data_IF_458579666730
#
_entry.id   IF_458579666730
#
_cell.length_a   1.000
_cell.length_b   1.000
_cell.length_c   1.000
_cell.angle_alpha   90.00
_cell.angle_beta   90.00
_cell.angle_gamma   90.00
#
_symmetry.space_group_name_H-M   'P 1'
#
loop_
_entity.id
_entity.type
_entity.pdbx_description
1 polymer ?
#
# COMPACT_ATOMS: atom_id res chain seq x y z
N UNK A 1 43.02 12.09 -28.32
CA UNK A 1 42.07 12.99 -28.30
C UNK A 1 40.72 12.44 -28.36
N UNK A 2 39.81 12.36 -27.96
CA UNK A 2 38.47 11.93 -27.14
C UNK A 2 37.75 12.89 -27.52
N UNK A 3 36.21 13.06 -28.12
CA UNK A 3 35.06 13.20 -27.39
C UNK A 3 33.98 11.80 -27.66
N UNK A 4 33.51 11.22 -26.87
CA UNK A 4 32.17 11.72 -26.04
C UNK A 4 30.88 11.19 -27.01
N UNK A 5 30.39 10.17 -26.57
CA UNK A 5 29.07 10.08 -26.10
C UNK A 5 28.29 10.68 -26.03
N UNK A 6 27.18 10.01 -26.33
CA UNK A 6 25.37 10.58 -26.10
C UNK A 6 24.76 9.18 -26.33
N UNK A 7 24.79 8.38 -25.36
CA UNK A 7 23.76 7.82 -25.34
C UNK A 7 22.31 8.27 -24.86
N UNK A 8 21.53 8.78 -25.01
CA UNK A 8 19.99 9.19 -25.05
C UNK A 8 19.96 7.75 -23.53
N UNK A 9 19.77 8.33 -22.43
CA UNK A 9 19.15 7.47 -21.38
C UNK A 9 17.45 7.75 -21.84
N UNK A 10 17.32 6.12 -22.29
CA UNK A 10 15.59 5.84 -22.78
C UNK A 10 15.02 5.51 -20.38
N UNK A 11 13.86 6.26 -20.39
CA UNK A 11 13.97 5.44 -19.27
C UNK A 11 13.26 4.06 -19.24
N UNK A 12 13.68 3.18 -19.51
CA UNK A 12 13.37 1.57 -19.12
C UNK A 12 11.98 1.61 -18.85
N UNK A 13 11.31 1.44 -19.69
CA UNK A 13 10.05 0.81 -18.87
C UNK A 13 9.81 -0.39 -18.03
N UNK A 14 10.01 -0.16 -16.90
CA UNK A 14 9.50 -1.25 -16.19
C UNK A 14 9.58 -2.51 -16.60
N UNK A 15 10.27 -3.45 -16.67
CA UNK A 15 10.20 -4.56 -17.44
C UNK A 15 9.47 -5.46 -16.69
N UNK A 16 7.82 -5.84 -16.59
CA UNK A 16 7.74 -6.88 -15.59
C UNK A 16 7.78 -8.28 -15.68
N UNK A 17 9.05 -8.73 -14.53
CA UNK A 17 10.04 -9.77 -14.45
C UNK A 17 8.79 -10.74 -15.10
N UNK A 18 8.94 -12.25 -15.73
CA UNK A 18 8.04 -12.93 -15.98
C UNK A 18 8.64 -13.89 -14.91
N UNK A 19 7.91 -13.98 -13.66
CA UNK A 19 8.06 -15.09 -12.98
C UNK A 19 6.94 -14.98 -12.14
N UNK A 20 6.34 -15.67 -11.85
CA UNK A 20 5.25 -16.05 -11.19
C UNK A 20 5.51 -15.73 -9.83
N UNK A 21 5.92 -14.84 -9.00
CA UNK A 21 6.48 -14.50 -7.97
C UNK A 21 4.63 -14.48 -6.74
N UNK A 22 4.70 -15.70 -6.57
CA UNK A 22 2.90 -16.26 -6.03
C UNK A 22 3.35 -15.90 -4.82
N UNK A 23 2.43 -14.67 -4.65
CA UNK A 23 2.60 -14.39 -3.32
C UNK A 23 1.50 -15.03 -2.22
N UNK A 24 1.92 -16.26 -1.62
CA UNK A 24 1.12 -16.89 -1.12
C UNK A 24 -0.04 -17.80 -2.03
N UNK A 25 0.76 -17.90 -3.35
CA UNK A 25 0.43 -18.75 -4.20
C UNK A 25 -0.65 -17.92 -5.10
N UNK A 26 -0.61 -16.88 -5.15
CA UNK A 26 -1.54 -15.94 -5.82
C UNK A 26 -0.53 -14.93 -6.83
N UNK A 27 -1.33 -14.60 -7.74
CA UNK A 27 -0.56 -14.02 -8.98
C UNK A 27 -0.39 -12.24 -8.38
N UNK A 28 0.71 -12.06 -7.95
CA UNK A 28 1.39 -10.41 -7.40
C UNK A 28 1.06 -9.77 -8.79
N UNK A 29 1.24 -9.96 -9.55
CA UNK A 29 1.29 -9.03 -11.31
C UNK A 29 0.22 -8.32 -11.46
N UNK A 30 -1.10 -9.01 -11.03
CA UNK A 30 -2.54 -8.54 -10.69
C UNK A 30 -2.78 -7.77 -9.68
N UNK A 31 -2.02 -7.97 -8.86
CA UNK A 31 -2.08 -7.61 -7.33
C UNK A 31 -1.70 -5.80 -7.96
N UNK A 32 -0.35 -5.78 -8.10
CA UNK A 32 0.12 -4.51 -8.51
C UNK A 32 -0.76 -3.47 -9.65
N UNK A 33 -1.18 -4.16 -10.70
CA UNK A 33 -1.94 -3.53 -11.53
C UNK A 33 -3.24 -2.79 -11.03
N UNK A 34 -3.67 -3.30 -10.26
CA UNK A 34 -4.66 -3.28 -9.75
C UNK A 34 -4.88 -2.36 -8.21
N UNK A 35 -3.75 -1.61 -8.14
CA UNK A 35 -3.37 -0.45 -7.14
C UNK A 35 -3.97 0.48 -7.64
N UNK A 36 -4.88 1.75 -7.04
CA UNK A 36 -5.48 2.90 -7.49
C UNK A 36 -4.66 3.79 -6.39
N UNK A 37 -3.60 4.87 -6.96
CA UNK A 37 -3.24 6.37 -6.11
C UNK A 37 -2.27 5.72 -4.83
N UNK A 38 -1.51 4.72 -5.38
CA UNK A 38 -0.45 4.37 -4.96
C UNK A 38 0.75 3.08 -5.43
N UNK A 39 1.78 3.33 -5.07
CA UNK A 39 2.66 2.02 -5.57
C UNK A 39 3.16 0.92 -4.44
N UNK A 40 3.38 0.29 -4.93
CA UNK A 40 3.74 -1.37 -4.17
C UNK A 40 5.51 -1.06 -4.11
N UNK A 41 6.14 -0.68 -2.53
CA UNK A 41 7.59 -0.77 -2.34
C UNK A 41 8.09 -1.39 -2.24
N UNK A 42 7.66 -2.69 -1.57
CA UNK A 42 7.65 -3.90 -1.32
C UNK A 42 6.39 -5.03 -0.87
N UNK A 43 7.16 -5.96 -1.50
CA UNK A 43 5.97 -7.06 -1.09
C UNK A 43 6.74 -8.41 -0.78
N UNK A 44 6.44 -8.78 0.58
CA UNK A 44 7.42 -10.06 1.11
C UNK A 44 6.16 -10.98 1.55
N UNK A 45 6.04 -12.34 1.78
CA UNK A 45 5.41 -13.45 2.18
C UNK A 45 4.00 -13.06 3.06
N UNK A 46 4.50 -12.36 4.55
CA UNK A 46 3.52 -11.65 5.73
C UNK A 46 3.71 -10.30 5.51
N UNK A 47 3.90 -9.40 4.41
CA UNK A 47 4.01 -7.36 4.09
C UNK A 47 3.71 -7.30 3.02
N UNK A 48 2.84 -6.67 2.72
CA UNK A 48 3.34 -5.32 1.17
C UNK A 48 2.82 -3.66 1.97
N UNK A 49 3.70 -3.38 1.77
CA UNK A 49 4.00 -2.02 1.54
C UNK A 49 4.00 -1.25 0.24
N UNK A 50 2.92 -0.55 0.66
CA UNK A 50 2.58 0.40 -0.75
C UNK A 50 2.73 2.06 -0.05
N UNK A 51 3.35 2.84 -0.75
CA UNK A 51 3.45 4.11 -0.88
C UNK A 51 2.50 4.91 -1.45
N UNK A 52 1.78 5.94 -0.68
CA UNK A 52 0.95 6.83 -1.55
C UNK A 52 1.44 7.48 -2.57
N UNK A 53 0.71 7.65 -4.08
CA UNK A 53 1.53 8.95 -4.88
C UNK A 53 0.85 10.43 -4.54
N UNK A 54 0.52 10.59 -3.17
CA UNK A 54 0.17 12.15 -2.71
C UNK A 54 1.00 13.21 -2.79
N UNK A 55 0.82 14.37 -3.34
CA UNK A 55 1.42 15.54 -3.32
C UNK A 55 1.51 15.97 -1.98
N UNK A 56 2.52 16.18 -1.79
CA UNK A 56 3.45 16.86 -0.36
C UNK A 56 2.77 16.64 0.88
N UNK A 57 3.12 16.05 2.06
CA UNK A 57 2.76 16.50 3.25
C UNK A 57 2.35 17.68 3.74
N UNK A 58 1.30 18.28 3.92
CA UNK A 58 0.89 19.45 4.80
C UNK A 58 1.73 18.92 5.98
N UNK A 59 2.81 19.94 6.03
CA UNK A 59 3.27 20.04 7.36
C UNK A 59 3.05 20.93 8.35
N UNK A 60 1.60 20.50 8.51
CA UNK A 60 1.24 21.09 9.89
C UNK A 60 1.16 20.41 11.15
N UNK A 61 2.15 21.32 12.43
CA UNK A 61 2.64 20.00 13.44
C UNK A 61 1.25 19.93 14.47
N UNK A 62 0.18 19.08 13.83
CA UNK A 62 -0.57 18.57 14.28
C UNK A 62 -0.91 17.22 14.10
N UNK A 63 0.21 16.70 14.15
CA UNK A 63 0.46 14.84 13.78
C UNK A 63 -0.13 14.13 14.67
N UNK A 64 0.15 14.25 15.66
CA UNK A 64 -0.70 13.02 16.38
C UNK A 64 -2.61 13.46 16.41
N UNK A 65 -3.31 14.26 15.65
CA UNK A 65 -4.58 14.66 15.89
C UNK A 65 -4.40 14.01 14.24
N UNK A 66 -3.69 14.24 13.51
CA UNK A 66 -4.10 13.86 11.96
C UNK A 66 -3.94 11.87 11.86
N UNK A 67 -3.18 11.64 12.72
CA UNK A 67 -3.22 10.06 13.19
C UNK A 67 -4.46 9.16 13.81
N UNK A 68 -4.78 10.05 14.56
CA UNK A 68 -6.26 9.34 15.41
C UNK A 68 -7.59 9.62 14.00
N UNK A 69 -6.90 10.55 13.72
CA UNK A 69 -8.26 10.95 12.06
C UNK A 69 -8.11 9.77 11.05
N UNK A 70 -6.85 9.95 10.22
CA UNK A 70 -6.44 8.69 9.58
C UNK A 70 -6.85 6.94 9.94
N UNK A 71 -6.66 7.21 10.95
CA UNK A 71 -6.87 5.18 11.46
C UNK A 71 -8.52 5.33 11.80
N UNK A 72 -9.23 6.37 12.14
CA UNK A 72 -10.59 6.52 11.90
C UNK A 72 -11.48 6.38 10.85
N UNK A 73 -10.58 7.26 9.74
CA UNK A 73 -11.29 7.55 8.44
C UNK A 73 -11.53 6.00 7.93
N UNK A 74 -10.14 5.50 7.83
CA UNK A 74 -9.57 4.07 6.70
C UNK A 74 -10.75 3.15 8.11
N UNK A 75 -11.39 2.94 9.32
CA UNK A 75 -11.46 2.41 9.70
C UNK A 75 -13.44 2.67 9.43
N UNK A 76 -13.74 3.78 9.39
CA UNK A 76 -14.88 3.92 8.81
C UNK A 76 -15.11 3.54 7.52
N UNK A 77 -13.94 3.71 6.38
CA UNK A 77 -13.79 3.46 5.03
C UNK A 77 -14.32 1.93 5.15
N UNK A 78 -13.31 1.08 6.20
CA UNK A 78 -13.98 -0.32 6.05
C UNK A 78 -15.00 -0.99 6.58
N UNK A 79 -15.26 -0.40 7.40
CA UNK A 79 -16.92 -0.73 7.92
C UNK A 79 -17.43 -0.17 6.66
N UNK A 80 -17.62 0.47 5.61
CA UNK A 80 -18.56 0.83 4.61
C UNK A 80 -18.37 -0.47 3.55
N UNK A 81 -17.62 -0.69 3.64
CA UNK A 81 -17.33 -1.93 2.33
C UNK A 81 -18.22 -2.96 2.65
N UNK A 82 -18.97 -3.63 2.14
CA UNK A 82 -20.14 -5.04 2.60
C UNK A 82 -19.02 -6.27 2.58
N UNK A 83 -18.30 -6.13 1.88
CA UNK A 83 -17.49 -7.62 1.95
C UNK A 83 -16.29 -7.88 2.89
N UNK A 84 -15.81 -6.41 3.73
CA UNK A 84 -15.19 -6.49 4.48
C UNK A 84 -15.37 -6.65 6.00
N UNK A 85 -14.78 -6.74 6.77
CA UNK A 85 -15.30 -6.74 8.34
C UNK A 85 -14.62 -6.09 9.19
N UNK A 86 -15.21 -5.11 9.72
CA UNK A 86 -13.91 -3.89 10.33
C UNK A 86 -13.09 -4.59 11.58
N UNK A 87 -13.64 -5.53 12.05
CA UNK A 87 -12.88 -6.33 13.58
C UNK A 87 -12.03 -6.93 12.98
N UNK A 88 -12.13 -7.60 11.40
CA UNK A 88 -10.88 -8.68 10.87
C UNK A 88 -9.60 -7.89 10.38
N UNK A 89 -9.72 -6.44 11.28
CA UNK A 89 -8.31 -5.48 10.57
C UNK A 89 -7.79 -4.66 11.69
N UNK A 90 -7.01 -4.67 12.25
CA UNK A 90 -6.09 -4.03 13.12
C UNK A 90 -5.61 -2.65 12.39
N UNK A 91 -5.84 -1.75 12.72
CA UNK A 91 -5.66 -0.50 12.09
C UNK A 91 -5.12 0.68 13.10
N UNK A 92 -3.49 1.14 12.46
CA UNK A 92 -3.13 1.66 13.60
C UNK A 92 -2.34 3.19 12.52
N UNK A 93 -2.25 4.19 13.03
CA UNK A 93 -1.87 5.29 12.32
C UNK A 93 -0.88 6.03 12.75
N UNK A 94 0.63 6.25 12.14
CA UNK A 94 1.78 6.99 12.99
C UNK A 94 2.56 7.85 11.82
N UNK A 95 2.93 9.66 11.95
CA UNK A 95 3.26 10.43 10.85
C UNK A 95 2.57 9.93 9.50
N UNK A 96 1.64 9.19 9.62
CA UNK A 96 0.87 9.54 8.09
C UNK A 96 1.32 7.75 7.62
N UNK A 97 1.63 7.03 8.34
CA UNK A 97 2.07 5.69 7.95
C UNK A 97 1.15 4.86 8.78
N UNK A 98 0.13 4.09 7.98
CA UNK A 98 -1.13 3.31 8.14
C UNK A 98 -0.55 2.04 8.52
N UNK A 99 -0.59 1.26 9.63
CA UNK A 99 -0.21 -0.17 9.84
C UNK A 99 -1.71 -0.94 9.87
N UNK A 100 -1.83 -1.42 8.83
CA UNK A 100 -3.22 -2.75 8.77
C UNK A 100 -2.53 -4.21 8.80
N UNK A 101 -2.94 -4.72 10.61
CA UNK A 101 -2.76 -6.04 10.48
C UNK A 101 -3.95 -7.09 9.81
N UNK A 102 -4.41 -7.88 8.99
CA UNK A 102 -5.02 -8.52 8.65
C UNK A 102 -5.67 -9.59 9.75
N UNK A 103 -6.70 -10.47 10.07
CA UNK A 103 -6.51 -11.83 10.73
C UNK A 103 -6.57 -12.98 9.77
N UNK A 104 -7.36 -12.54 8.37
CA UNK A 104 -7.38 -13.35 7.07
C UNK A 104 -6.56 -13.51 6.20
N UNK A 105 -5.51 -14.01 5.62
CA UNK A 105 -5.51 -14.20 4.47
C UNK A 105 -5.74 -14.35 2.86
N UNK A 106 -6.32 -13.42 2.74
CA UNK A 106 -7.73 -13.08 1.53
C UNK A 106 -6.28 -11.54 0.77
N UNK A 107 -6.29 -11.58 -0.19
CA UNK A 107 -5.54 -10.86 -1.51
C UNK A 107 -6.58 -9.86 -1.97
N UNK A 108 -7.69 -10.55 -2.24
CA UNK A 108 -8.56 -9.42 -2.63
C UNK A 108 -8.95 -8.49 -1.07
N UNK A 109 -9.45 -8.99 -0.33
CA UNK A 109 -9.49 -8.31 0.68
C UNK A 109 -8.05 -7.55 1.46
N UNK A 110 -6.88 -7.63 0.97
CA UNK A 110 -6.22 -6.73 1.12
C UNK A 110 -5.80 -5.67 -0.17
N UNK A 111 -6.00 -5.90 -1.64
CA UNK A 111 -6.34 -4.87 -2.50
C UNK A 111 -7.06 -3.96 -1.90
N UNK A 112 -8.53 -4.61 -1.68
CA UNK A 112 -9.41 -3.66 -0.94
C UNK A 112 -9.29 -2.55 -0.14
N UNK A 113 -8.60 -2.99 1.05
CA UNK A 113 -8.29 -2.50 2.03
C UNK A 113 -7.53 -0.94 1.95
N UNK A 114 -6.50 -1.47 0.95
CA UNK A 114 -5.39 -0.94 0.91
C UNK A 114 -5.64 0.17 -0.48
N UNK A 115 -6.76 0.30 -1.31
CA UNK A 115 -7.26 0.93 -1.97
C UNK A 115 -7.96 2.24 -1.19
N UNK A 116 -8.85 1.37 -0.57
CA UNK A 116 -9.58 2.44 0.48
C UNK A 116 -8.64 3.37 1.22
N UNK A 117 -7.50 2.85 1.79
CA UNK A 117 -6.48 3.57 2.98
C UNK A 117 -6.15 4.52 1.91
N UNK A 118 -5.28 4.28 0.53
CA UNK A 118 -4.79 5.34 -0.57
C UNK A 118 -6.39 6.75 -0.65
N UNK A 119 -7.37 6.28 -0.54
CA UNK A 119 -8.04 7.27 -0.66
C UNK A 119 -8.32 7.85 0.81
N UNK A 120 -8.06 8.05 1.60
CA UNK A 120 -7.95 8.75 2.87
C UNK A 120 -6.59 9.61 2.91
N UNK A 121 -6.85 11.28 2.95
CA UNK A 121 -5.87 12.12 2.91
C UNK A 121 -4.65 11.82 3.80
N UNK A 122 -3.61 12.52 3.36
CA UNK A 122 -2.63 12.58 4.72
C UNK A 122 -1.60 11.09 4.57
N UNK A 123 -2.14 10.19 3.98
CA UNK A 123 -1.85 8.79 4.21
C UNK A 123 -0.23 8.79 3.08
N UNK A 124 0.89 8.55 3.96
CA UNK A 124 1.97 8.68 2.84
C UNK A 124 2.44 7.11 2.81
N UNK A 125 2.41 6.06 3.58
CA UNK A 125 2.79 4.97 3.38
C UNK A 125 1.81 3.59 4.12
N UNK A 126 1.50 2.73 3.38
CA UNK A 126 0.53 1.71 4.27
C UNK A 126 1.28 0.31 4.64
N UNK A 127 1.49 -0.56 5.36
CA UNK A 127 2.14 -1.29 5.30
C UNK A 127 0.68 -2.77 5.95
N UNK A 128 1.05 -3.33 5.15
CA UNK A 128 -0.12 -4.82 5.34
C UNK A 128 0.34 -5.73 5.32
N UNK A 129 -0.45 -5.70 6.75
CA UNK A 129 0.00 -7.73 7.66
C UNK A 129 -0.47 -8.41 7.56
N UNK A 130 -0.38 -9.45 6.23
CA UNK A 130 -0.98 -10.87 6.66
C UNK A 130 -0.55 -11.70 7.95
N UNK A 131 -2.14 -12.52 8.27
CA UNK A 131 -1.39 -13.35 9.19
C UNK A 131 -0.50 -14.83 8.96
N UNK A 132 -0.13 -14.52 9.86
CA UNK A 132 1.48 -15.66 9.73
C UNK A 132 0.35 -16.79 10.45
N UNK A 133 0.65 -18.26 9.61
CA UNK A 133 0.12 -19.63 9.72
C UNK A 133 1.19 -19.83 11.02
N UNK A 134 0.76 -19.67 11.92
CA UNK A 134 1.37 -20.76 13.32
C UNK A 134 1.43 -21.88 13.25
#
# INVERSE_FOLDING_TARGET
>A
MTPTSGTEAHPSPISPAVGDTSFHGLSLANFYQRIIGGQVVEASNDQIVVEAKADKPNSDPVALTNDAIIATSVRARIARESKLKDRDFQVTSNDGIVSIRAQHDSLDDALSVINLTLAVPDVREIVYILPTRV
#
